data_IF_392482524285
#
_entry.id   IF_392482524285
#
_cell.length_a   1.000
_cell.length_b   1.000
_cell.length_c   1.000
_cell.angle_alpha   90.00
_cell.angle_beta   90.00
_cell.angle_gamma   90.00
#
_symmetry.space_group_name_H-M   'P 1'
#
loop_
_entity.id
_entity.type
_entity.pdbx_description
1 polymer ?
#
# COMPACT_ATOMS: atom_id res chain seq x y z
N UNK A 1 -17.53 -8.38 51.09
CA UNK A 1 -17.80 -7.76 49.72
C UNK A 1 -17.44 -7.01 49.33
N UNK A 2 -16.22 -7.18 48.86
CA UNK A 2 -15.71 -6.36 48.13
C UNK A 2 -15.51 -5.69 46.70
N UNK A 3 -16.26 -5.10 45.91
CA UNK A 3 -16.30 -5.23 44.64
C UNK A 3 -15.28 -5.17 43.92
N UNK A 4 -14.79 -5.88 43.02
CA UNK A 4 -13.65 -5.71 41.89
C UNK A 4 -14.31 -4.92 40.92
N UNK A 5 -13.41 -3.91 40.71
CA UNK A 5 -13.39 -2.67 39.23
C UNK A 5 -12.50 -3.70 38.07
N UNK A 6 -13.26 -3.82 37.26
CA UNK A 6 -12.20 -3.60 36.24
C UNK A 6 -12.14 -3.34 35.09
N UNK A 7 -11.18 -2.47 34.71
CA UNK A 7 -10.79 -1.21 33.85
C UNK A 7 -10.36 -2.35 32.90
N UNK A 8 -11.42 -2.32 31.81
CA UNK A 8 -10.78 -3.06 30.78
C UNK A 8 -10.45 -1.68 29.94
N UNK A 9 -9.17 -1.90 29.47
CA UNK A 9 -8.09 -1.27 28.14
C UNK A 9 -8.91 -1.93 26.73
N UNK A 10 -9.26 -0.63 26.31
CA UNK A 10 -9.66 -0.85 25.18
C UNK A 10 -8.46 -0.51 24.14
N UNK A 11 -7.58 -1.53 23.60
CA UNK A 11 -7.02 -1.56 22.71
C UNK A 11 -7.15 -0.64 21.56
N UNK A 12 -7.47 0.21 20.62
CA UNK A 12 -8.11 -0.24 19.30
C UNK A 12 -7.31 -1.37 18.41
N UNK A 13 -7.94 -2.29 18.14
CA UNK A 13 -7.21 -3.55 16.96
C UNK A 13 -7.38 -2.58 15.51
N UNK A 14 -5.97 -2.05 15.23
CA UNK A 14 -6.05 -2.04 13.92
C UNK A 14 -6.91 -3.00 12.99
N UNK A 15 -7.64 -2.57 12.20
CA UNK A 15 -8.28 -4.13 11.74
C UNK A 15 -7.46 -4.51 9.89
N UNK A 16 -6.72 -5.21 10.19
CA UNK A 16 -6.18 -6.14 9.20
C UNK A 16 -6.85 -6.75 7.98
N UNK A 17 -6.99 -6.22 6.90
CA UNK A 17 -7.64 -6.84 5.58
C UNK A 17 -6.77 -7.92 5.52
N UNK A 18 -7.76 -9.22 5.09
CA UNK A 18 -7.14 -10.31 4.09
C UNK A 18 -7.61 -10.16 3.02
N UNK A 19 -6.30 -9.67 1.67
CA UNK A 19 -6.45 -9.32 1.00
C UNK A 19 -7.08 -10.61 -0.01
N UNK A 20 -8.24 -10.47 -0.37
CA UNK A 20 -8.57 -11.86 -1.46
C UNK A 20 -7.71 -11.75 -2.68
N UNK A 21 -7.04 -13.03 -3.18
CA UNK A 21 -6.13 -13.50 -4.61
C UNK A 21 -7.15 -13.69 -5.83
N UNK A 22 -7.78 -12.45 -6.42
CA UNK A 22 -8.18 -12.78 -7.25
C UNK A 22 -6.88 -12.84 -8.33
N UNK A 23 -7.39 -13.89 -9.37
CA UNK A 23 -5.86 -14.26 -10.06
C UNK A 23 -5.29 -12.51 -11.03
N UNK A 24 -6.32 -11.72 -10.24
CA UNK A 24 -6.24 -10.36 -11.26
C UNK A 24 -6.38 -8.96 -10.73
N UNK A 25 -6.27 -9.13 -9.11
CA UNK A 25 -5.63 -8.33 -8.28
C UNK A 25 -6.63 -6.78 -8.55
N UNK A 26 -7.91 -6.73 -8.47
CA UNK A 26 -8.53 -5.89 -8.65
C UNK A 26 -9.77 -5.96 -7.87
N UNK A 27 -10.30 -6.93 -7.39
CA UNK A 27 -11.31 -7.17 -6.50
C UNK A 27 -10.67 -8.14 -5.49
N UNK A 28 -10.27 -7.27 -4.01
CA UNK A 28 -10.05 -7.95 -2.75
C UNK A 28 -11.11 -9.06 -2.32
N UNK A 29 -11.45 -9.98 -3.29
CA UNK A 29 -12.51 -11.09 -2.70
C UNK A 29 -12.57 -12.27 -3.49
N UNK A 30 -12.78 -13.06 -2.31
CA UNK A 30 -12.17 -14.32 -2.65
C UNK A 30 -12.97 -14.82 -3.38
N UNK A 31 -13.33 -15.49 -5.00
CA UNK A 31 -13.92 -16.38 -5.74
C UNK A 31 -14.39 -17.78 -5.68
N UNK A 32 -15.52 -17.79 -5.03
CA UNK A 32 -15.74 -19.58 -4.86
C UNK A 32 -16.55 -20.19 -6.12
N UNK A 33 -16.66 -20.97 -6.88
CA UNK A 33 -17.42 -21.05 -8.12
C UNK A 33 -17.89 -22.65 -7.45
N UNK A 34 -19.35 -23.00 -7.34
CA UNK A 34 -20.10 -24.36 -7.04
C UNK A 34 -21.78 -24.12 -7.67
N UNK A 35 -22.34 -25.66 -7.49
CA UNK A 35 -23.69 -25.78 -7.59
C UNK A 35 -24.56 -24.77 -6.79
N UNK A 36 -25.69 -24.46 -7.42
CA UNK A 36 -26.42 -23.60 -6.70
C UNK A 36 -27.06 -24.32 -5.49
N UNK A 37 -26.86 -23.60 -4.25
CA UNK A 37 -27.30 -24.78 -2.89
C UNK A 37 -26.36 -25.87 -2.73
N UNK A 38 -25.45 -25.89 -3.43
CA UNK A 38 -24.06 -26.23 -2.34
C UNK A 38 -23.77 -25.47 -1.58
N UNK A 39 -23.32 -25.92 -0.30
CA UNK A 39 -22.73 -25.49 0.84
C UNK A 39 -21.12 -25.31 0.48
N UNK A 40 -20.64 -24.38 0.89
CA UNK A 40 -19.04 -24.20 1.02
C UNK A 40 -18.55 -23.48 2.25
N UNK A 41 -17.83 -24.30 3.19
CA UNK A 41 -17.15 -23.70 4.29
C UNK A 41 -16.03 -23.69 3.69
N UNK A 42 -15.94 -22.09 4.74
CA UNK A 42 -14.80 -21.29 4.80
C UNK A 42 -13.94 -21.31 6.05
N UNK A 43 -12.55 -21.74 5.71
CA UNK A 43 -11.63 -21.30 6.87
C UNK A 43 -10.65 -20.44 6.86
N UNK A 44 -10.39 -19.64 7.63
CA UNK A 44 -9.41 -18.64 7.86
C UNK A 44 -8.54 -19.07 9.00
N UNK A 45 -7.36 -19.07 8.75
CA UNK A 45 -6.10 -19.47 8.98
C UNK A 45 -5.00 -18.16 9.34
N UNK A 46 -4.98 -17.66 10.07
CA UNK A 46 -4.10 -16.08 10.31
C UNK A 46 -2.79 -16.81 11.36
N UNK A 47 -1.41 -16.91 11.12
CA UNK A 47 -0.56 -17.24 11.81
C UNK A 47 1.05 -16.72 11.04
N UNK A 48 1.72 -16.26 12.28
CA UNK A 48 2.97 -15.30 12.07
C UNK A 48 2.63 -14.38 10.53
N UNK A 49 1.25 -13.82 10.63
CA UNK A 49 1.39 -12.62 9.89
C UNK A 49 1.00 -13.54 8.07
N UNK A 50 1.30 -14.57 8.27
CA UNK A 50 0.72 -15.04 6.58
C UNK A 50 -1.01 -15.65 7.10
N UNK A 51 -1.84 -15.23 6.38
CA UNK A 51 -3.24 -15.44 5.95
C UNK A 51 -3.66 -16.58 5.42
N UNK A 52 -3.78 -17.48 5.30
CA UNK A 52 -4.44 -18.93 5.36
C UNK A 52 -6.27 -18.46 4.84
N UNK A 53 -6.62 -18.92 3.31
CA UNK A 53 -8.12 -18.59 3.35
C UNK A 53 -8.74 -19.97 2.90
N UNK A 54 -9.20 -21.38 3.17
CA UNK A 54 -9.29 -22.55 2.38
C UNK A 54 -11.04 -22.59 2.35
N UNK A 55 -11.55 -22.92 1.40
CA UNK A 55 -12.76 -23.35 0.81
C UNK A 55 -12.64 -24.68 0.53
N UNK A 56 -14.03 -25.18 1.17
CA UNK A 56 -14.34 -26.86 0.93
C UNK A 56 -15.77 -26.90 0.81
N UNK A 57 -16.06 -27.53 -0.76
CA UNK A 57 -17.16 -27.34 -1.42
C UNK A 57 -17.70 -29.21 -0.79
N UNK A 58 -19.03 -29.28 0.05
CA UNK A 58 -19.21 -30.51 0.45
C UNK A 58 -19.71 -31.52 -0.02
N UNK A 59 -20.55 -30.72 -1.46
CA UNK A 59 -21.31 -31.86 -2.28
C UNK A 59 -20.27 -32.41 -3.42
N UNK A 60 -19.84 -31.57 -4.28
CA UNK A 60 -18.58 -31.71 -5.24
C UNK A 60 -16.83 -32.27 -4.26
N UNK A 61 -16.79 -32.45 -3.53
CA UNK A 61 -15.78 -32.75 -2.62
C UNK A 61 -14.70 -31.67 -3.07
N UNK A 62 -14.83 -30.57 -3.47
CA UNK A 62 -13.65 -29.68 -3.88
C UNK A 62 -12.95 -28.81 -3.27
N UNK A 63 -12.00 -29.06 -2.72
CA UNK A 63 -11.42 -27.83 -2.12
C UNK A 63 -10.28 -26.96 -3.06
N UNK A 64 -10.29 -25.03 -2.24
CA UNK A 64 -9.57 -24.19 -2.83
C UNK A 64 -8.41 -23.75 -1.73
N UNK A 65 -7.30 -23.31 -1.86
CA UNK A 65 -6.45 -22.67 -1.29
C UNK A 65 -5.93 -21.88 -1.54
N UNK A 66 -6.02 -20.49 -0.55
CA UNK A 66 -5.32 -19.38 -0.94
C UNK A 66 -4.13 -18.78 0.42
N UNK A 67 -2.83 -18.28 -0.05
CA UNK A 67 -2.45 -18.17 0.68
C UNK A 67 -1.44 -16.68 -0.04
N UNK A 68 -1.44 -16.00 1.22
CA UNK A 68 -0.54 -14.40 1.44
C UNK A 68 0.69 -14.64 1.43
N UNK A 69 1.48 -13.93 0.92
CA UNK A 69 3.28 -14.02 0.97
C UNK A 69 3.44 -13.52 2.33
N UNK A 70 4.45 -14.17 3.23
CA UNK A 70 4.97 -13.08 4.63
C UNK A 70 5.81 -12.49 4.45
N UNK A 71 5.72 -11.51 6.08
CA UNK A 71 6.68 -10.27 6.03
C UNK A 71 6.58 -9.35 4.85
N UNK A 72 7.46 -8.65 4.30
CA UNK A 72 7.74 -7.47 3.77
C UNK A 72 7.13 -7.88 2.14
N UNK A 73 7.13 -8.71 1.50
CA UNK A 73 7.26 -9.01 0.36
C UNK A 73 5.39 -9.64 -0.01
N UNK A 74 4.53 -9.43 1.21
CA UNK A 74 3.10 -9.02 1.07
C UNK A 74 2.61 -8.38 -0.15
N UNK A 75 3.08 -7.31 -0.13
CA UNK A 75 2.35 -5.80 -0.86
C UNK A 75 3.32 -6.28 -2.07
N UNK A 76 2.93 -5.80 -3.19
CA UNK A 76 3.83 -4.72 -4.05
C UNK A 76 3.99 -3.42 -3.85
N UNK A 77 4.60 -2.74 -4.39
CA UNK A 77 4.47 -1.22 -4.14
C UNK A 77 4.90 -0.72 -5.50
N UNK A 78 4.26 0.41 -6.03
CA UNK A 78 4.41 1.08 -7.01
C UNK A 78 4.26 2.62 -7.11
N UNK A 79 5.12 3.44 -7.76
CA UNK A 79 5.09 5.17 -7.78
C UNK A 79 4.21 4.79 -9.05
N UNK A 80 3.02 5.72 -8.44
CA UNK A 80 1.95 6.05 -9.35
C UNK A 80 1.94 7.56 -9.96
N UNK A 81 2.02 8.12 -11.09
CA UNK A 81 2.55 10.10 -11.46
C UNK A 81 1.18 9.82 -11.43
N UNK A 82 1.03 11.39 -11.48
CA UNK A 82 -0.62 12.24 -11.94
C UNK A 82 -1.62 11.48 -13.70
N UNK A 83 -2.42 12.03 -13.58
CA UNK A 83 -3.32 11.10 -14.67
C UNK A 83 -2.63 11.03 -16.03
N UNK A 84 -2.45 10.09 -16.50
CA UNK A 84 -1.82 9.59 -17.67
C UNK A 84 -0.78 9.27 -17.82
N UNK A 85 -0.03 9.10 -16.52
CA UNK A 85 1.66 8.85 -16.70
C UNK A 85 1.78 7.50 -16.07
N UNK A 86 2.97 7.15 -15.96
CA UNK A 86 3.79 5.59 -15.58
C UNK A 86 3.09 5.12 -14.03
N UNK A 87 2.37 3.78 -14.27
CA UNK A 87 3.07 2.83 -12.86
C UNK A 87 4.37 2.49 -12.82
N UNK A 88 5.28 2.86 -11.90
CA UNK A 88 6.25 2.36 -11.96
C UNK A 88 6.97 1.35 -10.49
N UNK A 89 7.10 0.09 -10.52
CA UNK A 89 7.03 -0.47 -9.54
C UNK A 89 8.26 -0.45 -8.85
N UNK A 90 8.30 -0.44 -7.18
CA UNK A 90 9.26 -0.38 -6.65
C UNK A 90 9.82 -1.96 -6.32
N UNK A 91 11.36 -1.81 -6.20
CA UNK A 91 12.01 -2.60 -6.14
C UNK A 91 12.43 -2.63 -4.10
N UNK A 92 12.04 -3.98 -3.17
CA UNK A 92 12.63 -4.12 -2.13
C UNK A 92 13.66 -3.92 -2.12
N UNK A 93 15.28 -3.27 -1.06
CA UNK A 93 15.89 -3.70 -0.62
C UNK A 93 16.50 -5.04 -0.02
N UNK A 94 16.80 -5.95 -0.39
CA UNK A 94 17.36 -6.83 0.31
C UNK A 94 18.00 -7.02 1.43
N UNK A 95 18.91 -6.10 1.14
CA UNK A 95 19.70 -5.78 3.00
C UNK A 95 18.79 -4.74 4.16
N UNK A 96 17.67 -4.18 3.81
CA UNK A 96 17.00 -3.72 4.96
C UNK A 96 15.18 -3.91 4.21
N UNK A 97 15.02 -4.74 4.28
CA UNK A 97 13.98 -5.57 4.59
C UNK A 97 12.57 -4.09 5.02
N UNK A 98 11.64 -4.59 3.95
CA UNK A 98 11.24 -2.82 4.18
C UNK A 98 10.89 -1.70 3.81
N UNK A 99 12.26 -1.68 3.06
CA UNK A 99 12.54 -0.32 2.24
C UNK A 99 12.13 -0.71 0.93
N UNK A 100 12.06 0.04 0.26
CA UNK A 100 11.42 0.07 -1.01
C UNK A 100 11.74 1.16 -1.91
N UNK A 101 12.40 1.16 -3.46
CA UNK A 101 13.28 2.27 -4.29
C UNK A 101 12.48 1.95 -5.52
N UNK A 102 12.32 3.55 -5.99
CA UNK A 102 12.26 3.32 -7.56
C UNK A 102 12.59 4.37 -8.21
N UNK A 103 13.53 4.13 -9.05
CA UNK A 103 13.77 5.60 -9.60
C UNK A 103 12.78 6.63 -10.53
N UNK A 104 12.94 7.88 -10.78
CA UNK A 104 11.74 8.66 -11.22
C UNK A 104 12.60 9.77 -12.14
N UNK A 105 11.94 10.05 -13.19
CA UNK A 105 12.41 11.58 -13.91
C UNK A 105 11.57 12.43 -14.01
N UNK A 106 11.96 13.78 -13.29
CA UNK A 106 11.53 15.08 -13.50
C UNK A 106 11.23 15.51 -14.84
N UNK A 107 9.37 15.66 -15.33
CA UNK A 107 9.41 15.89 -16.72
C UNK A 107 9.88 17.25 -17.16
N UNK A 108 9.42 17.46 -18.52
CA UNK A 108 9.71 18.87 -19.01
C UNK A 108 8.58 20.05 -19.06
N UNK A 109 7.16 19.73 -17.52
CA UNK A 109 6.92 20.58 -17.82
C UNK A 109 7.17 21.61 -16.96
N UNK A 110 6.99 23.15 -16.62
CA UNK A 110 7.47 23.59 -15.97
C UNK A 110 6.00 24.33 -15.51
N UNK A 111 6.14 24.14 -14.24
CA UNK A 111 5.09 25.33 -13.27
C UNK A 111 6.08 26.68 -13.21
N UNK A 112 5.09 27.59 -14.02
CA UNK A 112 5.66 28.82 -14.03
C UNK A 112 5.40 29.92 -12.18
N UNK A 113 4.29 29.27 -11.68
CA UNK A 113 4.13 29.86 -10.23
C UNK A 113 5.45 29.20 -9.12
N UNK A 114 5.32 27.77 -9.39
CA UNK A 114 6.34 27.58 -8.42
C UNK A 114 8.19 27.69 -8.94
N UNK A 115 8.17 28.13 -10.49
CA UNK A 115 9.55 28.67 -10.96
C UNK A 115 10.39 27.17 -11.10
N UNK A 116 9.73 26.14 -11.48
CA UNK A 116 10.63 24.91 -11.27
C UNK A 116 10.08 24.05 -12.06
N UNK A 117 10.49 22.77 -13.21
CA UNK A 117 10.11 21.77 -13.09
C UNK A 117 9.71 20.56 -12.14
N UNK A 118 8.68 19.96 -12.53
CA UNK A 118 7.80 19.40 -11.02
C UNK A 118 7.59 17.79 -11.62
N UNK A 119 7.09 17.05 -10.91
CA UNK A 119 6.39 15.44 -10.94
C UNK A 119 5.67 15.22 -9.50
N UNK A 120 4.42 14.80 -9.99
CA UNK A 120 3.26 14.92 -8.75
C UNK A 120 3.70 13.48 -8.71
N UNK A 121 3.29 12.94 -7.50
CA UNK A 121 3.34 11.12 -7.10
C UNK A 121 2.48 10.71 -6.06
N UNK A 122 2.42 9.46 -5.76
CA UNK A 122 1.74 8.46 -5.27
C UNK A 122 2.41 7.54 -4.99
N UNK A 123 2.66 6.86 -3.82
CA UNK A 123 3.18 5.50 -3.62
C UNK A 123 1.99 4.61 -3.09
N UNK A 124 1.78 3.43 -4.14
CA UNK A 124 0.59 2.51 -4.32
C UNK A 124 0.85 1.05 -3.79
N UNK A 125 -0.07 1.18 -2.84
CA UNK A 125 -0.19 -0.82 -2.65
C UNK A 125 -0.92 -1.31 -3.71
N UNK A 126 -0.40 -2.88 -3.88
CA UNK A 126 -0.45 -3.22 -5.39
C UNK A 126 -0.76 -3.19 -6.44
N UNK A 127 0.05 -1.79 -7.08
CA UNK A 127 -0.39 -1.15 -8.22
C UNK A 127 -2.04 -0.73 -7.89
N UNK A 128 -2.54 -0.32 -7.04
CA UNK A 128 -4.07 0.20 -7.06
C UNK A 128 -4.01 1.77 -6.49
N UNK A 129 -4.80 2.29 -6.96
CA UNK A 129 -4.20 4.02 -6.74
C UNK A 129 -5.11 4.41 -5.51
N UNK A 130 -6.57 3.43 -5.67
CA UNK A 130 -7.15 3.77 -4.31
C UNK A 130 -6.67 3.59 -2.82
N UNK A 131 -5.52 3.01 -3.07
CA UNK A 131 -4.40 2.67 -1.44
C UNK A 131 -3.21 2.76 -1.96
N UNK A 132 -3.09 4.49 -2.05
CA UNK A 132 -2.08 4.98 -1.92
C UNK A 132 -1.26 5.86 -0.40
N UNK A 133 -0.09 6.05 -0.36
CA UNK A 133 0.56 6.71 0.78
C UNK A 133 0.24 8.25 -0.15
N UNK A 134 0.50 8.93 0.75
CA UNK A 134 0.04 10.45 0.33
C UNK A 134 0.73 11.42 1.92
N UNK A 135 1.00 12.34 1.67
CA UNK A 135 1.10 13.36 2.39
C UNK A 135 -0.14 14.00 3.22
N UNK A 136 0.16 14.55 4.03
CA UNK A 136 -0.72 15.66 5.33
C UNK A 136 -1.26 16.76 4.72
N UNK A 137 -0.37 17.11 3.82
CA UNK A 137 -0.38 18.20 2.98
C UNK A 137 0.53 18.73 1.63
N UNK A 138 -0.08 18.86 0.82
CA UNK A 138 0.49 19.40 -0.71
C UNK A 138 1.83 19.85 -0.24
N UNK A 139 2.56 20.01 -1.33
CA UNK A 139 4.00 21.63 -1.76
C UNK A 139 4.90 20.67 -0.75
N UNK A 140 4.69 19.71 0.32
CA UNK A 140 6.22 19.76 1.43
C UNK A 140 7.08 19.11 0.60
N UNK A 141 8.38 19.14 0.84
CA UNK A 141 9.67 19.02 0.91
C UNK A 141 9.47 16.85 1.37
N UNK A 142 10.46 16.51 1.10
CA UNK A 142 11.06 15.07 1.53
C UNK A 142 11.23 15.21 2.93
N UNK A 143 11.18 14.56 3.47
CA UNK A 143 11.26 14.28 5.21
C UNK A 143 10.57 15.39 5.87
N UNK A 144 9.52 16.66 5.56
CA UNK A 144 9.17 17.43 6.10
C UNK A 144 7.59 17.15 6.62
N UNK A 145 6.64 16.59 5.43
CA UNK A 145 5.47 16.03 5.79
C UNK A 145 5.52 15.01 6.15
N UNK A 146 4.41 14.77 7.00
CA UNK A 146 3.93 13.30 7.46
C UNK A 146 2.74 12.58 6.73
N UNK A 147 3.37 11.84 6.55
CA UNK A 147 2.58 10.91 5.35
C UNK A 147 1.78 10.06 5.78
N UNK A 148 0.72 9.99 5.46
CA UNK A 148 -0.48 9.13 5.79
C UNK A 148 -0.66 7.87 5.02
N UNK A 149 -0.58 6.93 5.69
CA UNK A 149 -1.28 5.45 5.39
C UNK A 149 -1.75 5.51 4.13
N UNK A 150 -2.99 4.18 3.87
CA UNK A 150 -3.45 3.89 2.72
C UNK A 150 -5.34 4.21 3.61
N UNK A 151 -6.37 4.59 3.43
CA UNK A 151 -7.27 4.73 4.24
C UNK A 151 -7.92 3.65 4.16
N UNK A 152 -8.43 2.89 5.28
CA UNK A 152 -9.34 1.51 5.38
C UNK A 152 -10.23 1.19 3.92
N UNK A 153 -10.72 2.34 3.51
CA UNK A 153 -11.90 2.23 2.66
C UNK A 153 -11.32 2.84 1.50
N UNK A 154 -10.51 2.71 0.92
CA UNK A 154 -10.15 2.66 -0.32
C UNK A 154 -10.43 4.13 -1.17
N UNK A 155 -10.43 5.42 -0.87
CA UNK A 155 -10.85 6.53 -1.36
C UNK A 155 -9.38 7.33 -2.08
N UNK A 156 -8.69 6.41 -1.91
CA UNK A 156 -7.36 7.46 -1.65
C UNK A 156 -6.79 8.09 -0.86
N UNK A 157 -6.23 9.17 -1.91
CA UNK A 157 -6.48 10.99 -1.90
C UNK A 157 -6.11 11.76 -2.66
N UNK A 158 -6.38 13.03 -3.01
CA UNK A 158 -6.15 13.97 -4.13
C UNK A 158 -4.81 14.71 -3.88
N UNK A 159 -4.29 14.28 -2.97
CA UNK A 159 -3.38 14.63 -2.44
C UNK A 159 -1.65 14.33 -2.83
N UNK A 160 -1.42 14.04 -3.63
CA UNK A 160 -0.15 14.09 -4.17
C UNK A 160 1.41 14.40 -3.66
N UNK A 161 2.49 13.65 -3.48
CA UNK A 161 3.53 14.67 -3.06
C UNK A 161 4.55 15.02 -4.75
N UNK A 162 4.83 16.15 -4.14
CA UNK A 162 5.39 16.92 -5.55
C UNK A 162 7.24 17.43 -5.40
N UNK A 163 7.74 16.74 -6.51
CA UNK A 163 8.99 16.80 -6.43
C UNK A 163 9.51 18.04 -7.25
N UNK A 164 10.27 19.23 -6.58
CA UNK A 164 10.67 20.19 -7.59
C UNK A 164 11.95 20.20 -8.24
N UNK A 165 12.34 20.55 -9.05
CA UNK A 165 13.66 20.84 -9.81
C UNK A 165 14.09 21.95 -10.90
N UNK A 166 15.13 22.74 -10.32
CA UNK A 166 15.72 23.17 -11.30
C UNK A 166 15.76 23.67 -12.92
N UNK A 167 15.88 21.97 -13.22
CA UNK A 167 16.16 21.51 -14.36
C UNK A 167 15.31 20.44 -14.91
N UNK A 168 15.25 20.29 -16.25
CA UNK A 168 14.00 19.12 -16.81
C UNK A 168 14.75 18.26 -16.81
N UNK A 169 13.97 16.73 -16.74
CA UNK A 169 15.04 15.58 -16.53
C UNK A 169 15.81 14.90 -15.95
N UNK A 170 15.95 15.83 -14.83
CA UNK A 170 16.49 15.63 -13.22
C UNK A 170 16.26 14.05 -12.78
N UNK A 171 16.92 12.80 -12.26
CA UNK A 171 16.55 12.01 -12.04
C UNK A 171 16.22 12.11 -10.58
N UNK A 172 15.50 11.32 -9.40
CA UNK A 172 15.07 11.08 -8.47
C UNK A 172 14.85 9.19 -7.85
N UNK A 173 15.76 9.45 -6.56
CA UNK A 173 15.36 8.09 -5.93
C UNK A 173 14.24 8.21 -5.38
N UNK A 174 13.45 7.90 -5.43
CA UNK A 174 11.81 7.83 -4.37
C UNK A 174 12.17 6.41 -3.30
N UNK A 175 11.92 6.76 -2.14
CA UNK A 175 12.25 5.52 -0.96
C UNK A 175 10.68 5.36 -0.27
N UNK A 176 10.19 4.39 -0.15
CA UNK A 176 9.27 4.00 0.56
C UNK A 176 10.19 2.80 1.77
N UNK A 177 10.12 3.68 3.14
CA UNK A 177 10.53 2.99 4.49
C UNK A 177 9.51 2.60 5.19
N UNK A 178 8.93 1.69 5.08
CA UNK A 178 8.08 1.22 6.27
C UNK A 178 8.37 0.27 7.91
N UNK A 179 9.77 0.70 7.96
CA UNK A 179 10.69 0.17 9.05
C UNK A 179 10.65 1.78 9.84
N UNK A 180 10.28 2.78 9.35
CA UNK A 180 10.28 4.34 9.46
C UNK A 180 9.74 4.49 10.97
N UNK A 181 10.29 4.32 12.27
CA UNK A 181 9.54 5.57 13.13
C UNK A 181 8.92 6.34 13.03
N UNK A 182 9.73 7.60 12.23
CA UNK A 182 9.09 9.27 12.03
C UNK A 182 8.59 8.40 10.89
N UNK A 183 7.12 9.19 11.01
CA UNK A 183 6.52 8.67 9.55
C UNK A 183 6.49 10.00 8.37
N UNK A 184 7.39 10.83 8.93
CA UNK A 184 7.63 11.84 7.53
C UNK A 184 8.84 11.65 6.78
N UNK A 185 9.40 10.22 7.49
CA UNK A 185 10.69 9.44 6.97
C UNK A 185 9.95 8.02 5.94
N UNK A 186 8.75 8.02 6.06
CA UNK A 186 8.02 6.65 5.41
C UNK A 186 7.93 6.88 3.41
N UNK A 187 8.21 8.00 3.13
CA UNK A 187 8.57 8.27 1.96
C UNK A 187 9.02 9.53 1.83
N UNK A 188 9.98 9.39 1.34
CA UNK A 188 11.26 10.17 0.68
C UNK A 188 11.66 10.57 -0.46
N UNK A 189 12.16 11.22 -1.02
CA UNK A 189 12.66 11.66 -2.43
C UNK A 189 14.34 12.08 -2.28
N UNK A 190 15.09 11.87 -3.29
CA UNK A 190 16.53 12.53 -3.08
C UNK A 190 17.10 12.47 -4.60
N UNK A 191 17.52 13.46 -5.07
CA UNK A 191 18.27 13.69 -6.32
C UNK A 191 19.06 12.91 -6.25
N UNK A 192 19.79 12.05 -7.28
CA UNK A 192 20.72 10.77 -7.58
C UNK A 192 21.98 11.62 -8.23
#
# INVERSE_FOLDING_TARGET
MGAGEEVGIKGDKAEEHACGPDEYGSGRNFQVKGTPGEEVELTLFVEDGKVTVRAYMATSRRSRQWDSNRGWARHTYAVIQDEGGQTLPMTMNLRRPGVFTCTVVVGKDFDKQAGAYFLNFQVAIDGDSRWVFYPMQAGGLSGEVIVNRPPLHGNGSDVPFSIYSPSPERTFQITLDLTAEDRRNTVTWRAM
#
